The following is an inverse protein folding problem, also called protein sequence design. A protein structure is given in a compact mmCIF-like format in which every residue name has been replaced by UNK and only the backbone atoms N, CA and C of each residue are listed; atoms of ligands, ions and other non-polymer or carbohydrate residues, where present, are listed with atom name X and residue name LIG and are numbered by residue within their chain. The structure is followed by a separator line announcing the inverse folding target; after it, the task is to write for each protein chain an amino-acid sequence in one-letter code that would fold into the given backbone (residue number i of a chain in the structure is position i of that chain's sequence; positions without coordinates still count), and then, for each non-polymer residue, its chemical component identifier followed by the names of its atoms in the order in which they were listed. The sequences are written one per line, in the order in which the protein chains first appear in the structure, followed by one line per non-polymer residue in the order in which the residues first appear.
data_IF_632792960036
#
_entry.id   IF_632792960036
#
_cell.length_a   1.000
_cell.length_b   1.000
_cell.length_c   1.000
_cell.angle_alpha   90.00
_cell.angle_beta   90.00
_cell.angle_gamma   90.00
#
_symmetry.space_group_name_H-M   'P 1'
#
loop_
_entity.id
_entity.type
_entity.pdbx_description
1 polymer ?
#
# COMPACT_ATOMS: atom_id res chain seq x y z
N UNK A 1 11.62 -0.35 -26.56
CA UNK A 1 10.52 -0.72 -25.39
C UNK A 1 11.23 -1.44 -24.13
N UNK A 2 12.70 -1.70 -24.32
CA UNK A 2 13.16 -1.99 -22.99
C UNK A 2 14.02 -0.03 -22.71
N UNK A 3 14.51 0.41 -23.08
CA UNK A 3 14.67 1.38 -23.01
C UNK A 3 13.65 2.50 -22.01
N UNK A 4 12.06 2.69 -22.79
CA UNK A 4 11.00 3.15 -22.04
C UNK A 4 11.07 2.90 -20.53
N UNK A 5 11.15 1.63 -20.15
CA UNK A 5 10.69 0.97 -18.53
C UNK A 5 12.44 0.71 -18.01
N UNK A 6 13.32 1.36 -18.66
CA UNK A 6 14.31 1.65 -17.88
C UNK A 6 14.36 2.97 -17.47
N UNK A 7 13.90 3.75 -17.96
CA UNK A 7 13.73 5.48 -17.76
C UNK A 7 12.34 5.55 -16.51
N UNK A 8 11.39 4.27 -17.28
CA UNK A 8 10.31 4.60 -16.09
C UNK A 8 10.70 4.22 -14.77
N UNK A 9 10.94 3.12 -14.45
CA UNK A 9 11.84 2.17 -13.41
C UNK A 9 12.86 3.22 -12.60
N UNK A 10 13.86 4.27 -13.77
CA UNK A 10 14.83 4.97 -12.25
C UNK A 10 13.97 6.67 -11.98
N UNK A 11 12.77 6.78 -13.20
CA UNK A 11 12.14 7.81 -12.63
C UNK A 11 11.07 7.23 -11.06
N UNK A 12 10.82 6.75 -10.63
CA UNK A 12 9.76 5.37 -9.77
C UNK A 12 11.08 5.80 -8.67
N UNK A 13 12.16 5.07 -8.81
CA UNK A 13 13.19 5.43 -7.90
C UNK A 13 13.84 6.83 -6.88
N UNK A 14 13.71 7.69 -8.33
CA UNK A 14 13.80 9.51 -7.89
C UNK A 14 12.88 9.72 -7.20
N UNK A 15 11.49 9.48 -8.06
CA UNK A 15 10.32 10.13 -7.00
C UNK A 15 10.06 9.72 -5.59
N UNK A 16 10.52 8.26 -5.28
CA UNK A 16 10.39 7.49 -3.72
C UNK A 16 10.80 8.39 -3.44
N UNK A 17 12.62 8.52 -3.42
CA UNK A 17 13.64 9.24 -2.89
C UNK A 17 13.16 10.55 -2.99
N UNK A 18 12.62 11.43 -3.27
CA UNK A 18 12.43 12.81 -3.04
C UNK A 18 11.17 12.65 -2.73
N UNK A 19 9.64 12.28 -2.44
CA UNK A 19 8.84 12.37 -2.18
C UNK A 19 8.26 11.27 -1.08
N UNK A 20 9.99 10.63 -0.28
CA UNK A 20 9.53 9.99 0.98
C UNK A 20 7.85 10.76 2.12
N UNK A 21 8.24 12.00 2.30
CA UNK A 21 7.66 12.65 3.17
C UNK A 21 6.43 13.13 2.77
N UNK A 22 5.57 13.27 1.71
CA UNK A 22 4.49 13.38 1.98
C UNK A 22 3.25 12.16 1.32
N UNK A 23 4.09 10.58 1.58
CA UNK A 23 3.74 9.28 1.21
C UNK A 23 3.40 8.61 -0.17
N UNK A 24 4.56 8.57 -0.77
CA UNK A 24 4.77 8.06 -1.96
C UNK A 24 3.41 7.10 -2.54
N UNK A 25 2.73 6.97 -3.22
CA UNK A 25 1.83 5.36 -3.53
C UNK A 25 1.87 5.25 -4.88
N UNK A 26 3.21 5.72 -5.35
CA UNK A 26 3.25 5.71 -7.10
C UNK A 26 2.92 6.29 -8.00
N UNK A 27 2.91 5.99 -9.67
CA UNK A 27 2.93 7.36 -10.61
C UNK A 27 2.44 6.13 -11.62
N UNK A 28 1.97 7.26 -12.20
CA UNK A 28 1.71 6.82 -13.93
C UNK A 28 2.30 8.03 -14.93
N UNK A 29 2.21 7.46 -16.20
CA UNK A 29 3.61 8.24 -17.37
C UNK A 29 2.65 7.79 -18.39
N UNK A 30 2.43 9.16 -19.03
CA UNK A 30 2.10 8.62 -20.45
C UNK A 30 2.84 9.77 -21.38
N UNK A 31 3.80 8.91 -22.02
CA UNK A 31 4.15 9.78 -23.32
C UNK A 31 3.34 10.28 -24.46
N UNK A 32 3.22 11.64 -24.51
CA UNK A 32 2.80 11.80 -25.80
C UNK A 32 3.84 12.42 -26.75
N UNK A 33 3.96 12.95 -28.04
CA UNK A 33 5.06 13.70 -29.47
C UNK A 33 5.17 14.84 -28.89
N UNK A 34 4.30 15.20 -28.46
CA UNK A 34 4.02 17.06 -27.69
C UNK A 34 5.14 16.91 -26.53
N UNK A 35 4.82 16.32 -25.72
CA UNK A 35 4.87 16.39 -24.17
C UNK A 35 4.90 15.11 -23.05
N UNK A 36 5.48 14.52 -22.33
CA UNK A 36 5.61 13.80 -21.03
C UNK A 36 4.56 14.02 -19.96
N UNK A 37 3.81 13.35 -19.32
CA UNK A 37 2.73 13.53 -18.45
C UNK A 37 2.89 12.76 -17.81
N UNK A 38 3.27 13.13 -16.06
CA UNK A 38 3.70 12.61 -14.70
C UNK A 38 2.22 12.84 -13.82
N UNK A 39 1.79 11.33 -13.55
CA UNK A 39 0.55 11.51 -12.46
C UNK A 39 0.79 10.91 -11.30
N UNK A 40 1.51 11.87 -10.45
CA UNK A 40 1.87 11.09 -8.92
C UNK A 40 0.80 10.45 -8.19
N UNK A 41 0.71 9.89 -7.09
CA UNK A 41 -0.52 9.48 -6.33
C UNK A 41 0.20 9.36 -5.02
N UNK A 42 0.04 10.25 -4.37
CA UNK A 42 0.24 10.62 -3.09
C UNK A 42 -0.24 10.81 -1.68
N UNK A 43 -0.22 10.64 -0.35
CA UNK A 43 -1.00 10.65 0.75
C UNK A 43 -1.38 12.41 0.90
N UNK A 44 -0.17 13.36 0.47
CA UNK A 44 -0.05 14.57 0.86
C UNK A 44 -0.34 15.44 -0.30
N UNK A 45 -0.32 16.25 -0.70
CA UNK A 45 -0.12 16.75 -1.89
C UNK A 45 -0.04 18.14 -1.75
N UNK A 46 0.20 18.83 -0.57
CA UNK A 46 0.27 19.93 -0.01
C UNK A 46 1.65 19.90 -0.08
N UNK A 47 2.28 18.90 0.09
CA UNK A 47 3.79 18.70 1.04
C UNK A 47 4.45 18.57 -0.56
N UNK A 48 4.30 17.65 -1.67
CA UNK A 48 4.70 17.85 -2.89
C UNK A 48 5.12 18.71 -3.71
N UNK A 49 4.19 20.00 -3.66
CA UNK A 49 3.26 21.50 -3.77
C UNK A 49 4.65 22.24 -3.57
N UNK A 50 4.77 22.23 -2.35
CA UNK A 50 5.68 23.16 -1.54
C UNK A 50 4.85 24.81 -1.21
N UNK A 51 6.01 25.58 -0.06
CA UNK A 51 5.42 27.13 -0.67
C UNK A 51 5.28 27.75 -2.01
N UNK A 52 4.59 27.94 -2.34
CA UNK A 52 3.88 28.90 -3.56
C UNK A 52 4.17 27.87 -4.82
N UNK A 53 4.01 26.73 -4.62
CA UNK A 53 4.76 25.66 -5.93
C UNK A 53 5.89 26.06 -5.95
N UNK A 54 6.78 26.41 -5.19
CA UNK A 54 8.49 25.99 -5.47
C UNK A 54 9.05 24.39 -5.80
N UNK A 55 8.85 23.34 -4.99
CA UNK A 55 8.65 22.11 -5.10
C UNK A 55 8.50 21.43 -5.88
N UNK A 56 7.13 21.87 -7.07
CA UNK A 56 6.68 21.39 -8.46
C UNK A 56 7.77 21.41 -9.41
N UNK A 57 7.83 22.99 -8.50
CA UNK A 57 9.06 23.31 -9.69
C UNK A 57 10.18 22.89 -10.08
N UNK A 58 10.51 22.84 -8.44
CA UNK A 58 12.11 21.80 -8.58
C UNK A 58 12.08 20.44 -8.91
N UNK A 59 11.14 19.91 -8.80
CA UNK A 59 11.25 18.64 -9.31
C UNK A 59 11.26 18.54 -10.69
N UNK A 60 10.29 19.23 -11.49
CA UNK A 60 9.85 19.28 -12.55
C UNK A 60 11.61 19.10 -13.29
N UNK A 61 11.99 20.40 -12.66
CA UNK A 61 13.58 20.88 -13.49
C UNK A 61 14.59 19.52 -12.79
N UNK A 62 14.28 18.84 -11.84
CA UNK A 62 15.41 18.33 -11.89
C UNK A 62 14.94 16.70 -12.60
N UNK A 63 13.81 16.41 -12.73
CA UNK A 63 13.69 15.54 -13.54
C UNK A 63 13.61 15.49 -15.44
N UNK A 64 13.22 16.70 -15.78
CA UNK A 64 13.74 17.43 -16.90
C UNK A 64 15.59 16.96 -17.36
N UNK A 65 16.12 17.49 -16.03
CA UNK A 65 17.83 17.41 -16.41
C UNK A 65 18.06 15.59 -16.57
N UNK A 66 17.56 15.30 -15.71
CA UNK A 66 18.04 13.69 -15.14
C UNK A 66 17.91 12.97 -16.47
N UNK A 67 16.51 13.06 -17.01
CA UNK A 67 16.24 12.15 -17.71
C UNK A 67 15.63 12.39 -19.24
N UNK A 68 16.08 13.83 -19.48
CA UNK A 68 15.76 14.55 -20.67
C UNK A 68 14.44 14.82 -21.39
N UNK A 69 13.20 14.83 -20.66
CA UNK A 69 12.04 15.19 -20.46
C UNK A 69 12.15 16.53 -21.39
N UNK A 70 11.55 15.79 -22.81
CA UNK A 70 10.64 17.21 -23.00
C UNK A 70 9.46 17.89 -22.45
N UNK A 71 9.23 18.83 -22.40
CA UNK A 71 7.93 19.61 -22.10
C UNK A 71 6.82 18.76 -20.90
N UNK A 72 7.84 18.21 -19.64
CA UNK A 72 7.41 17.89 -18.42
C UNK A 72 5.88 18.45 -17.95
N UNK A 73 5.19 17.95 -17.67
CA UNK A 73 3.76 18.48 -17.04
C UNK A 73 3.65 17.33 -15.87
N UNK A 74 3.75 17.73 -14.83
CA UNK A 74 3.69 16.67 -13.33
C UNK A 74 2.18 17.18 -12.92
N UNK A 75 1.35 16.22 -12.82
CA UNK A 75 -0.15 16.25 -12.29
C UNK A 75 0.27 15.52 -10.76
N UNK A 76 -0.30 16.53 -9.19
CA UNK A 76 -0.57 15.51 -8.08
C UNK A 76 -1.97 15.39 -7.73
N UNK A 77 -2.25 13.78 -7.91
CA UNK A 77 -3.69 13.18 -7.12
C UNK A 77 -3.60 12.51 -6.01
N UNK A 78 -4.33 12.96 -4.97
CA UNK A 78 -4.44 11.96 -3.72
C UNK A 78 -4.88 10.41 -3.97
N UNK A 79 -4.42 9.82 -2.87
CA UNK A 79 -5.05 8.43 -2.97
C UNK A 79 -5.78 8.68 -2.05
N UNK A 80 -7.10 8.21 -2.35
CA UNK A 80 -8.51 7.99 -1.59
C UNK A 80 -8.73 7.11 -0.45
N UNK A 81 -7.79 5.85 -0.41
CA UNK A 81 -7.29 5.02 0.72
C UNK A 81 -5.89 4.41 0.78
N UNK A 82 -5.61 5.41 1.52
CA UNK A 82 -4.05 5.13 1.97
C UNK A 82 -3.79 4.02 2.40
N UNK A 83 -4.38 3.36 3.30
CA UNK A 83 -4.39 2.35 4.02
C UNK A 83 -4.45 0.73 3.07
N UNK A 84 -4.59 1.20 2.00
CA UNK A 84 -4.80 -0.13 1.24
C UNK A 84 -3.45 -0.55 0.38
N UNK A 85 -2.92 0.65 0.60
CA UNK A 85 -1.47 1.39 -0.83
C UNK A 85 -0.44 0.36 0.26
N UNK A 86 0.13 -0.39 -0.16
CA UNK A 86 1.55 -1.07 0.41
C UNK A 86 2.41 -0.38 0.36
N UNK A 87 2.92 0.35 -0.60
CA UNK A 87 4.12 1.52 -0.53
C UNK A 87 4.34 2.30 0.71
N UNK A 88 2.84 3.13 0.59
CA UNK A 88 2.46 3.92 1.71
C UNK A 88 2.79 3.61 2.71
N UNK A 89 2.13 2.67 3.08
CA UNK A 89 1.78 1.72 4.69
C UNK A 89 3.59 1.30 4.93
N UNK A 90 4.46 0.73 3.65
CA UNK A 90 5.78 0.47 4.08
C UNK A 90 6.48 1.29 4.22
N UNK A 91 6.09 2.38 3.84
CA UNK A 91 7.29 3.85 4.27
C UNK A 91 6.58 4.24 5.51
N UNK A 92 5.41 4.26 5.72
CA UNK A 92 4.38 4.66 7.34
C UNK A 92 5.13 3.81 8.30
N UNK A 93 5.45 2.42 8.28
CA UNK A 93 5.85 1.92 9.08
C UNK A 93 7.66 2.27 9.30
N UNK A 94 8.30 2.21 8.07
CA UNK A 94 9.84 2.46 7.93
C UNK A 94 9.78 3.98 9.04
N UNK A 95 9.27 5.30 8.87
CA UNK A 95 9.15 6.24 9.42
C UNK A 95 8.96 6.20 10.97
N UNK A 96 7.74 5.46 11.35
CA UNK A 96 7.87 5.07 12.54
C UNK A 96 8.91 4.42 13.75
N UNK A 97 8.96 3.59 12.61
CA UNK A 97 10.95 2.65 13.70
C UNK A 97 11.89 3.49 13.55
N UNK A 98 11.94 4.51 12.42
CA UNK A 98 13.20 5.28 12.17
C UNK A 98 12.68 6.69 13.14
N UNK A 99 12.35 6.66 13.87
CA UNK A 99 11.96 7.85 15.06
C UNK A 99 11.89 7.11 16.36
N UNK A 100 12.38 5.59 16.33
CA UNK A 100 13.02 4.55 17.81
C UNK A 100 11.42 4.21 18.40
N UNK A 101 10.37 4.27 17.80
CA UNK A 101 9.04 2.77 17.63
C UNK A 101 9.09 1.43 18.10
N UNK A 102 8.88 0.96 18.96
CA UNK A 102 9.41 -0.15 18.94
C UNK A 102 8.59 -1.05 17.85
N UNK A 103 9.46 -1.86 17.63
CA UNK A 103 8.87 -2.47 16.00
C UNK A 103 7.47 -3.48 15.98
N UNK A 104 7.37 -4.51 17.38
CA UNK A 104 6.29 -5.26 17.36
C UNK A 104 4.73 -3.62 17.35
N UNK A 105 5.32 -2.94 18.38
CA UNK A 105 3.93 -1.72 18.41
C UNK A 105 3.40 -0.84 16.89
N UNK A 106 4.80 -0.91 16.00
CA UNK A 106 5.07 -0.30 15.04
C UNK A 106 4.27 -1.12 13.61
N UNK A 107 4.76 -2.28 14.18
CA UNK A 107 3.77 -3.26 13.07
C UNK A 107 2.68 -3.55 13.47
N UNK A 108 2.36 -3.75 14.69
CA UNK A 108 0.78 -3.87 14.66
C UNK A 108 -0.14 -3.11 14.90
N UNK A 109 0.80 -1.87 15.03
CA UNK A 109 -0.67 -0.33 14.50
C UNK A 109 -1.28 -0.43 13.48
N UNK A 110 0.28 -0.79 12.52
CA UNK A 110 -0.14 -0.52 10.85
C UNK A 110 -1.09 -1.82 10.39
N UNK A 111 -0.88 -3.41 10.88
CA UNK A 111 -1.84 -4.30 10.60
C UNK A 111 -3.27 -3.52 10.77
N UNK A 112 -3.53 -3.04 12.04
CA UNK A 112 -4.76 -2.82 12.44
C UNK A 112 -5.29 -1.86 12.30
N UNK A 113 -4.44 -0.55 11.42
CA UNK A 113 -5.32 0.55 10.19
C UNK A 113 -5.55 -0.42 8.82
N UNK A 114 -4.59 -1.48 8.61
CA UNK A 114 -4.86 -1.56 6.90
C UNK A 114 -6.26 -2.86 7.58
N UNK A 115 -6.57 -3.63 8.57
CA UNK A 115 -7.62 -3.74 8.44
C UNK A 115 -9.08 -3.28 9.01
N UNK A 116 -9.03 -2.23 9.10
CA UNK A 116 -9.61 -1.16 9.48
C UNK A 116 -10.21 -0.75 8.02
N UNK A 117 -9.40 -0.68 7.23
CA UNK A 117 -9.99 0.38 5.84
C UNK A 117 -10.26 -1.11 5.01
N UNK A 118 -10.55 -2.59 5.91
CA UNK A 118 -11.06 -3.06 4.78
C UNK A 118 -10.81 -3.91 3.84
N UNK A 119 -9.53 -4.38 4.09
CA UNK A 119 -8.74 -5.43 3.38
C UNK A 119 -9.41 -6.54 4.04
N UNK A 120 -8.95 -7.60 3.20
CA UNK A 120 -8.63 -9.48 3.44
C UNK A 120 -7.68 -9.58 4.37
N UNK A 121 -6.80 -8.98 4.34
CA UNK A 121 -5.47 -9.66 5.33
C UNK A 121 -4.45 -8.66 4.84
N UNK A 122 -3.42 -8.42 5.98
CA UNK A 122 -2.39 -7.72 6.36
C UNK A 122 -1.29 -8.57 6.59
N UNK A 123 0.13 -8.79 6.16
CA UNK A 123 1.59 -9.20 6.53
C UNK A 123 2.09 -8.16 6.51
N UNK A 124 2.94 -8.03 7.35
CA UNK A 124 4.07 -7.22 7.97
C UNK A 124 5.32 -8.30 8.50
N UNK A 125 6.43 -8.28 7.26
CA UNK A 125 8.09 -8.90 7.67
C UNK A 125 8.89 -7.72 7.91
N UNK A 126 9.53 -7.93 9.55
CA UNK A 126 10.52 -6.62 9.64
C UNK A 126 12.02 -8.15 9.88
N UNK A 127 12.56 -7.50 9.24
CA UNK A 127 13.81 -8.50 9.22
C UNK A 127 14.98 -7.41 9.91
N UNK A 128 16.00 -7.86 10.46
CA UNK A 128 17.27 -7.07 11.03
C UNK A 128 17.41 -7.76 12.80
N UNK A 129 18.25 -6.63 13.11
CA UNK A 129 19.11 -6.72 14.47
C UNK A 129 17.80 -6.31 15.68
N UNK A 130 16.99 -7.08 15.28
CA UNK A 130 15.07 -6.26 15.91
C UNK A 130 15.64 -6.41 18.31
N UNK A 131 16.12 -7.58 18.11
CA UNK A 131 16.79 -7.82 19.89
C UNK A 131 17.67 -7.73 20.38
N UNK A 132 18.78 -8.90 19.82
CA UNK A 132 20.13 -8.97 19.96
C UNK A 132 20.77 -8.95 18.28
N UNK A 133 22.08 -8.94 18.67
CA UNK A 133 23.47 -8.73 17.83
C UNK A 133 23.08 -9.59 15.69
N UNK A 134 22.45 -10.66 16.74
CA UNK A 134 22.35 -12.11 15.55
C UNK A 134 20.66 -11.27 15.01
N UNK A 135 20.94 -11.62 13.66
CA UNK A 135 19.36 -10.95 12.80
C UNK A 135 18.18 -11.94 13.30
N UNK A 136 17.29 -11.48 13.15
CA UNK A 136 15.70 -12.05 13.53
C UNK A 136 14.88 -11.35 11.97
N UNK A 137 14.11 -12.15 12.13
CA UNK A 137 12.74 -12.18 11.43
C UNK A 137 11.46 -11.74 12.14
N UNK A 138 10.56 -11.37 12.41
CA UNK A 138 9.50 -11.33 12.96
C UNK A 138 8.35 -11.18 11.37
N UNK A 139 7.40 -12.01 12.22
CA UNK A 139 6.27 -12.11 11.13
C UNK A 139 4.96 -11.34 12.06
N UNK A 140 4.14 -10.34 11.36
CA UNK A 140 3.10 -9.52 11.81
C UNK A 140 1.76 -9.96 10.62
N UNK A 141 0.97 -10.43 11.39
CA UNK A 141 -0.10 -11.12 10.33
C UNK A 141 -1.80 -11.21 10.82
N UNK A 142 -2.91 -10.55 10.50
CA UNK A 142 -4.08 -10.28 10.42
C UNK A 142 -4.71 -10.71 9.02
N UNK A 143 -5.74 -11.47 9.57
CA UNK A 143 -6.73 -11.73 8.50
C UNK A 143 -5.79 -12.72 7.41
N UNK A 144 -6.77 -12.70 5.88
CA UNK A 144 -6.83 -13.82 5.04
C UNK A 144 -5.43 -12.81 4.12
N UNK A 145 -3.74 -13.85 4.10
CA UNK A 145 -3.08 -13.51 2.70
C UNK A 145 -2.92 -14.59 1.91
N UNK A 146 -3.09 -14.65 0.27
CA UNK A 146 -3.34 -15.64 -0.19
C UNK A 146 -1.81 -15.43 -0.80
N UNK A 147 -1.33 -16.75 -1.09
CA UNK A 147 0.32 -17.30 -0.84
C UNK A 147 0.67 -17.29 -1.99
N UNK A 148 -0.15 -18.28 -2.87
CA UNK A 148 0.02 -19.18 -4.09
C UNK A 148 -1.24 -19.03 -5.31
N UNK A 149 -0.63 -19.51 -6.70
CA UNK A 149 -1.31 -19.50 -8.00
C UNK A 149 -1.68 -17.59 -8.12
N UNK A 150 -2.45 -17.61 -9.03
CA UNK A 150 -2.85 -16.85 -9.81
C UNK A 150 -3.76 -15.53 -8.74
N UNK A 151 -4.75 -15.85 -8.01
CA UNK A 151 -5.16 -14.88 -6.84
C UNK A 151 -4.24 -14.56 -6.91
N UNK A 152 -3.33 -14.81 -5.84
CA UNK A 152 -1.90 -14.03 -5.17
C UNK A 152 -1.60 -12.96 -5.54
N UNK A 153 -0.89 -13.26 -7.15
CA UNK A 153 -0.36 -12.38 -8.11
C UNK A 153 -1.69 -10.87 -8.18
N UNK A 154 -2.98 -11.11 -8.12
CA UNK A 154 -4.06 -10.07 -8.92
C UNK A 154 -4.04 -9.44 -7.36
N UNK A 155 -4.50 -10.09 -6.40
CA UNK A 155 -5.21 -9.51 -5.14
C UNK A 155 -3.99 -8.90 -4.11
N UNK A 156 -2.89 -9.49 -3.56
CA UNK A 156 -2.22 -9.18 -2.84
C UNK A 156 -1.06 -8.22 -3.93
N UNK A 157 -0.54 -6.72 -3.23
CA UNK A 157 0.06 -5.67 -3.13
C UNK A 157 0.84 -5.69 -2.03
N UNK A 158 2.58 -5.88 -2.56
CA UNK A 158 3.41 -5.98 -2.14
C UNK A 158 4.34 -4.76 -1.93
N UNK A 159 4.94 -4.61 -0.93
CA UNK A 159 6.31 -3.25 -1.11
C UNK A 159 6.96 -3.86 0.29
N UNK A 160 8.34 -3.62 0.32
CA UNK A 160 9.89 -3.55 0.06
C UNK A 160 10.25 -2.15 0.74
N UNK A 161 10.74 -1.74 2.18
CA UNK A 161 11.72 -0.70 2.04
C UNK A 161 12.38 -0.84 2.79
N UNK A 162 14.33 -0.45 3.18
CA UNK A 162 14.28 -0.26 3.77
C UNK A 162 15.00 1.03 5.23
N UNK A 163 15.14 0.09 6.26
CA UNK A 163 15.58 1.76 6.99
C UNK A 163 16.87 1.15 7.94
N UNK A 164 17.81 2.64 7.46
CA UNK A 164 18.88 2.91 8.41
C UNK A 164 18.85 3.30 9.83
N UNK A 165 19.00 2.36 10.69
CA UNK A 165 19.36 2.56 12.21
C UNK A 165 20.33 2.67 12.36
N UNK A 166 20.91 2.89 13.88
CA UNK A 166 22.19 3.37 14.75
C UNK A 166 22.82 2.14 14.79
N UNK A 167 21.95 0.65 14.70
CA UNK A 167 22.97 -0.78 14.69
C UNK A 167 22.88 -1.27 13.39
N UNK A 168 22.59 -0.82 12.25
CA UNK A 168 22.37 -1.51 10.93
C UNK A 168 21.21 -0.66 9.83
N UNK A 169 20.88 -1.82 9.11
CA UNK A 169 20.07 -1.54 7.71
C UNK A 169 19.44 -2.41 8.61
N UNK A 170 17.38 -2.39 8.20
CA UNK A 170 16.55 -3.09 8.30
C UNK A 170 15.35 -3.51 7.29
N UNK A 171 15.29 -4.21 7.27
CA UNK A 171 14.35 -4.66 5.95
C UNK A 171 13.00 -4.93 6.10
N UNK A 172 12.01 -4.29 6.12
CA UNK A 172 10.68 -3.50 6.06
C UNK A 172 9.68 -4.54 4.90
N UNK A 173 8.93 -5.28 4.97
CA UNK A 173 8.56 -5.59 3.83
C UNK A 173 6.59 -5.64 4.35
N UNK A 174 5.90 -5.39 3.56
CA UNK A 174 4.39 -5.14 3.50
C UNK A 174 3.30 -5.63 2.69
N UNK A 175 2.97 -6.68 2.87
CA UNK A 175 1.74 -7.44 1.77
C UNK A 175 0.11 -7.20 2.41
N UNK A 176 -0.23 -6.52 1.64
CA UNK A 176 -2.11 -6.14 1.34
C UNK A 176 -2.73 -7.15 0.66
N UNK A 177 -3.77 -8.08 0.93
CA UNK A 177 -4.08 -8.66 0.53
C UNK A 177 -6.21 -7.44 0.57
N UNK A 178 -6.33 -7.19 -1.04
CA UNK A 178 -7.01 -6.60 -1.49
C UNK A 178 -8.81 -7.05 -1.30
N UNK A 179 -9.88 -7.21 -0.54
CA UNK A 179 -10.81 -7.59 -0.59
C UNK A 179 -11.80 -7.69 -2.17
N UNK A 180 -11.75 -6.33 -3.33
CA UNK A 180 -12.10 -6.39 -3.91
C UNK A 180 -11.50 -7.04 -5.42
N UNK A 181 -10.30 -7.40 -5.10
CA UNK A 181 -9.95 -8.33 -6.52
C UNK A 181 -9.69 -9.76 -6.13
N UNK A 182 -10.68 -10.10 -5.60
CA UNK A 182 -10.70 -11.75 -5.05
C UNK A 182 -11.48 -12.77 -6.08
N UNK A 183 -10.74 -13.38 -6.88
CA UNK A 183 -11.86 -14.00 -7.67
C UNK A 183 -12.97 -14.85 -7.31
N UNK A 184 -14.19 -14.57 -8.33
CA UNK A 184 -15.85 -15.23 -7.47
C UNK A 184 -15.29 -16.82 -6.96
N UNK A 185 -14.18 -17.61 -7.37
CA UNK A 185 -13.84 -18.72 -7.11
C UNK A 185 -13.66 -19.12 -5.49
N UNK A 186 -13.60 -18.39 -4.97
CA UNK A 186 -12.80 -18.30 -3.97
C UNK A 186 -13.52 -17.80 -2.69
N UNK A 187 -14.77 -18.42 -2.64
CA UNK A 187 -15.93 -17.75 -1.71
C UNK A 187 -15.21 -17.83 -0.09
N UNK A 188 -15.03 -16.66 0.60
CA UNK A 188 -14.67 -16.69 1.53
C UNK A 188 -15.37 -17.42 2.75
N UNK A 189 -15.38 -18.30 3.88
CA UNK A 189 -16.06 -19.66 4.16
C UNK A 189 -16.91 -18.12 5.28
N UNK A 190 -16.68 -16.49 5.36
CA UNK A 190 -17.23 -15.71 6.31
C UNK A 190 -18.35 -15.09 5.06
N UNK A 191 -18.43 -15.34 3.61
CA UNK A 191 -19.89 -14.88 3.26
C UNK A 191 -20.96 -16.62 3.11
N UNK A 192 -20.21 -17.36 3.07
CA UNK A 192 -21.15 -18.88 3.51
C UNK A 192 -21.72 -18.44 4.86
N UNK A 193 -20.83 -18.28 6.25
CA UNK A 193 -21.45 -18.27 7.23
C UNK A 193 -22.39 -16.49 7.10
N UNK A 194 -22.65 -15.82 6.38
CA UNK A 194 -23.28 -14.63 6.58
C UNK A 194 -24.70 -14.66 5.82
N UNK A 195 -24.48 -15.80 4.48
CA UNK A 195 -25.65 -16.76 3.88
C UNK A 195 -26.42 -17.00 5.09
N UNK A 196 -25.94 -18.12 5.82
CA UNK A 196 -25.92 -18.86 6.90
C UNK A 196 -26.81 -18.29 7.30
N UNK A 197 -26.48 -17.10 8.27
CA UNK A 197 -26.83 -16.61 9.51
C UNK A 197 -28.60 -15.94 8.97
N UNK A 198 -28.10 -15.34 7.42
CA UNK A 198 -29.32 -14.65 6.94
C UNK A 198 -30.85 -15.76 6.47
N UNK A 199 -30.26 -16.63 5.92
CA UNK A 199 -31.74 -18.01 5.87
C UNK A 199 -31.63 -18.36 6.93
N UNK A 200 -31.27 -18.34 8.64
CA UNK A 200 -31.39 -18.78 9.47
C UNK A 200 -32.54 -18.27 10.32
N UNK A 201 -32.45 -16.23 9.89
CA UNK A 201 -33.07 -15.53 10.60
C UNK A 201 -34.68 -15.47 9.74
N UNK A 202 -34.34 -15.91 8.08
CA UNK A 202 -35.97 -15.89 7.49
C UNK A 202 -36.56 -17.08 7.82
N UNK A 203 -35.90 -18.07 8.13
CA UNK A 203 -37.03 -19.34 8.38
C UNK A 203 -37.52 -19.02 10.43
N UNK A 204 -36.98 -18.55 11.09
CA UNK A 204 -37.34 -17.84 11.95
C UNK A 204 -38.32 -17.12 11.80
N UNK A 205 -38.51 -15.88 10.99
CA UNK A 205 -39.45 -15.19 11.00
C UNK A 205 -40.69 -15.60 10.28
N UNK A 206 -40.54 -16.83 9.53
CA UNK A 206 -41.59 -17.82 9.05
C UNK A 206 -42.48 -18.82 9.66
N UNK A 207 -41.82 -19.14 10.88
CA UNK A 207 -42.39 -20.30 11.72
C UNK A 207 -43.36 -18.84 12.70
N UNK A 208 -42.92 -17.65 13.26
CA UNK A 208 -43.57 -16.79 14.36
C UNK A 208 -44.63 -16.45 13.62
N UNK A 209 -45.13 -16.44 12.37
CA UNK A 209 -46.45 -16.07 11.96
C UNK A 209 -46.98 -16.86 11.66
N UNK A 210 -47.10 -18.67 11.97
CA UNK A 210 -48.25 -19.30 11.56
C UNK A 210 -48.48 -19.49 13.28
N UNK A 211 -47.81 -19.15 14.46
CA UNK A 211 -48.41 -19.19 15.92
C UNK A 211 -49.21 -17.91 16.42
N UNK A 212 -49.42 -16.96 15.76
CA UNK A 212 -50.10 -15.54 15.73
C UNK A 212 -51.74 -15.93 15.34
N UNK A 213 -51.41 -17.32 14.13
CA UNK A 213 -53.19 -17.39 13.54
C UNK A 213 -53.97 -18.72 14.07
N UNK A 214 -53.49 -18.91 15.03
CA UNK A 214 -53.97 -20.00 15.85
C UNK A 214 -55.21 -19.37 17.23
#
# INVERSE_FOLDING_TARGET
MMEKFSRDSGIDEYLEKNIESAGYGGFEIITSPVGTRITIYVTKPGLVIGRRGIGIRELTENLEKIFELQNLQISVFEVEIPEQNARIMCNRVAQTVARGTAFRRAAMWTVNAIMRSGALGAEIIIAGKLRSERSHTEKYKDGVVPKTGYPATLTVREAVSDVKLKMGLYGIQVKIAIRDMVPPDMELIKDIEKERSEKERSEKDSVVVQDVKA
#
